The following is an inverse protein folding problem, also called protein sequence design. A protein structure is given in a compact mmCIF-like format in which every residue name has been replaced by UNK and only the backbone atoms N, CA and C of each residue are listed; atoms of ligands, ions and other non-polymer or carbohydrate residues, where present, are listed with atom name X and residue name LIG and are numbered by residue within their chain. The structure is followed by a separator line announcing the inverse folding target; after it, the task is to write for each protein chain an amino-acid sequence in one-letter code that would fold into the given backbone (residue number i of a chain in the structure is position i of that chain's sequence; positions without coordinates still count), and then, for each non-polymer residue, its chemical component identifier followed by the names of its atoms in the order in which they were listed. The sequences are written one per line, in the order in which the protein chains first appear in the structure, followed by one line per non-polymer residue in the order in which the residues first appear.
data_IF_887998112676
#
_entry.id   IF_887998112676
#
_cell.length_a   1.000
_cell.length_b   1.000
_cell.length_c   1.000
_cell.angle_alpha   90.00
_cell.angle_beta   90.00
_cell.angle_gamma   90.00
#
_symmetry.space_group_name_H-M   'P 1'
#
loop_
_entity.id
_entity.type
_entity.pdbx_description
1 polymer ?
#
# COMPACT_ATOMS: atom_id res chain seq x y z
N UNK A 1 17.39 0.47 -31.21
CA UNK A 1 16.20 0.02 -29.89
C UNK A 1 14.91 1.76 -30.45
N UNK A 2 13.48 1.45 -30.67
CA UNK A 2 13.06 2.68 -30.98
C UNK A 2 13.11 3.89 -29.41
N UNK A 3 12.50 4.96 -30.17
CA UNK A 3 12.18 5.80 -28.47
C UNK A 3 11.42 5.27 -27.22
N UNK A 4 10.04 4.61 -28.30
CA UNK A 4 9.16 4.15 -27.63
C UNK A 4 8.88 3.11 -26.90
N UNK A 5 9.83 2.11 -27.41
CA UNK A 5 10.67 0.86 -26.40
C UNK A 5 11.24 1.38 -25.64
N UNK A 6 12.26 1.67 -25.56
CA UNK A 6 13.23 2.45 -24.47
C UNK A 6 12.21 3.42 -23.61
N UNK A 7 11.40 4.06 -23.98
CA UNK A 7 10.65 4.99 -22.90
C UNK A 7 9.96 3.52 -22.03
N UNK A 8 9.09 2.58 -22.70
CA UNK A 8 8.48 1.39 -21.79
C UNK A 8 9.15 0.59 -21.39
N UNK A 9 10.52 0.39 -21.72
CA UNK A 9 11.38 -0.07 -20.57
C UNK A 9 11.85 0.38 -19.79
N UNK A 10 11.87 1.69 -19.73
CA UNK A 10 12.28 2.28 -18.56
C UNK A 10 11.67 2.58 -17.56
N UNK A 11 9.97 2.95 -18.38
CA UNK A 11 8.86 3.06 -16.82
C UNK A 11 8.55 1.75 -16.56
N UNK A 12 8.59 0.62 -17.49
CA UNK A 12 7.91 -0.58 -16.76
C UNK A 12 9.25 -1.22 -15.23
N UNK A 13 10.47 -0.75 -15.80
CA UNK A 13 11.62 -0.79 -14.94
C UNK A 13 11.30 -0.15 -13.53
N UNK A 14 10.98 1.13 -13.82
CA UNK A 14 10.70 1.79 -12.38
C UNK A 14 9.65 1.50 -11.81
N UNK A 15 8.40 1.08 -12.46
CA UNK A 15 6.98 0.55 -11.77
C UNK A 15 7.63 -0.61 -10.94
N UNK A 16 8.41 -1.66 -11.67
CA UNK A 16 8.42 -2.81 -11.03
C UNK A 16 9.70 -2.17 -9.93
N UNK A 17 10.17 -1.58 -9.72
CA UNK A 17 11.37 -1.34 -8.86
C UNK A 17 10.59 -0.85 -7.48
N UNK A 18 9.29 -0.12 -7.64
CA UNK A 18 8.78 0.41 -6.49
C UNK A 18 7.95 -0.19 -6.46
N UNK A 19 7.32 -1.13 -7.21
CA UNK A 19 6.33 -2.85 -6.68
C UNK A 19 7.33 -3.51 -5.74
N UNK A 20 8.60 -3.28 -5.90
CA UNK A 20 9.25 -4.56 -5.50
C UNK A 20 9.51 -3.89 -3.98
N UNK A 21 10.04 -2.85 -3.66
CA UNK A 21 9.86 -1.96 -2.58
C UNK A 21 8.28 -2.44 -1.43
N UNK A 22 7.69 -1.94 -2.08
CA UNK A 22 6.07 -2.10 -1.85
C UNK A 22 5.72 -3.26 -1.28
N UNK A 23 6.40 -4.54 -2.30
CA UNK A 23 5.91 -5.88 -1.62
C UNK A 23 6.90 -6.28 -0.15
N UNK A 24 7.95 -5.73 -0.80
CA UNK A 24 9.44 -5.97 0.82
C UNK A 24 8.53 -4.88 1.99
N UNK A 25 8.30 -3.74 1.64
CA UNK A 25 7.45 -3.46 2.87
C UNK A 25 6.32 -3.60 3.76
N UNK A 26 5.03 -3.84 2.69
CA UNK A 26 3.75 -4.19 3.19
C UNK A 26 3.89 -5.71 3.69
N UNK A 27 4.86 -6.74 2.93
CA UNK A 27 4.42 -7.95 3.41
C UNK A 27 5.67 -8.42 4.66
N UNK A 28 6.25 -7.82 4.89
CA UNK A 28 7.40 -8.09 5.66
C UNK A 28 7.24 -7.42 7.22
N UNK A 29 6.86 -6.26 6.46
CA UNK A 29 7.00 -4.99 7.47
C UNK A 29 5.02 -5.16 8.62
N UNK A 30 4.32 -4.59 7.51
CA UNK A 30 2.92 -4.10 7.98
C UNK A 30 2.05 -5.74 8.47
N UNK A 31 2.43 -6.55 6.99
CA UNK A 31 1.34 -7.54 7.33
C UNK A 31 2.57 -8.95 7.27
N UNK A 32 2.80 -9.46 8.21
CA UNK A 32 3.69 -10.61 8.42
C UNK A 32 2.52 -11.82 8.08
N UNK A 33 2.99 -12.78 7.29
CA UNK A 33 2.59 -14.03 7.42
C UNK A 33 1.98 -14.63 9.03
N UNK A 34 1.07 -15.20 9.76
CA UNK A 34 -0.49 -14.79 8.75
C UNK A 34 -1.44 -13.84 8.18
N UNK A 35 -1.12 -12.05 8.91
CA UNK A 35 -1.84 -11.33 8.85
C UNK A 35 -2.30 -11.09 7.59
N UNK A 36 -1.30 -11.07 6.56
CA UNK A 36 -2.17 -11.08 5.41
C UNK A 36 -2.70 -11.62 5.05
N UNK A 37 -3.12 -12.55 4.92
CA UNK A 37 -4.17 -13.84 4.81
C UNK A 37 -5.33 -13.33 5.81
N UNK A 38 -5.36 -12.78 7.34
CA UNK A 38 -6.25 -12.58 8.36
C UNK A 38 -6.81 -11.51 8.01
N UNK A 39 -6.38 -10.72 7.15
CA UNK A 39 -7.27 -8.97 6.82
C UNK A 39 -7.31 -8.84 5.00
N UNK A 40 -6.73 -10.03 4.53
CA UNK A 40 -7.20 -10.21 3.05
C UNK A 40 -6.62 -9.26 2.32
N UNK A 41 -5.49 -8.15 2.73
CA UNK A 41 -4.82 -6.97 1.79
C UNK A 41 -4.28 -7.44 0.36
N UNK A 42 -4.04 -8.77 -0.21
CA UNK A 42 -3.51 -9.45 -0.64
C UNK A 42 -4.70 -8.93 -2.53
N UNK A 43 -5.53 -8.51 -2.20
CA UNK A 43 -6.52 -8.26 -3.21
C UNK A 43 -6.05 -6.68 -3.64
N UNK A 44 -6.47 -6.03 -2.69
CA UNK A 44 -5.74 -4.48 -3.13
C UNK A 44 -4.71 -4.24 -3.20
N UNK A 45 -3.48 -5.21 -3.01
CA UNK A 45 -2.43 -4.58 -3.49
C UNK A 45 -2.18 -5.30 -5.13
N UNK A 46 -2.80 -6.91 -5.02
CA UNK A 46 -2.83 -6.93 -6.81
C UNK A 46 -3.25 -6.06 -7.61
N UNK A 47 -4.49 -5.47 -7.40
CA UNK A 47 -4.96 -4.24 -7.69
C UNK A 47 -3.88 -2.85 -7.90
N UNK A 48 -3.25 -2.54 -7.24
CA UNK A 48 -2.22 -1.82 -7.05
C UNK A 48 -1.07 -1.95 -7.84
N UNK A 49 -0.55 -3.23 -8.16
CA UNK A 49 0.46 -3.68 -9.15
C UNK A 49 -0.17 -4.05 -10.62
N UNK A 50 -1.07 -4.34 -10.59
CA UNK A 50 -2.04 -4.47 -12.16
C UNK A 50 -1.87 -3.18 -12.66
N UNK A 51 -2.10 -1.87 -11.59
CA UNK A 51 -2.49 -0.52 -12.57
C UNK A 51 -1.06 -0.29 -12.69
N UNK A 52 -0.39 -0.14 -11.57
CA UNK A 52 1.16 0.24 -11.65
C UNK A 52 2.20 -0.24 -13.05
N UNK A 53 2.31 -1.40 -12.84
CA UNK A 53 3.46 -2.15 -13.38
C UNK A 53 2.91 -2.68 -14.83
N UNK A 54 1.73 -3.17 -15.06
CA UNK A 54 0.63 -3.14 -16.09
C UNK A 54 0.21 -2.37 -16.91
N UNK A 55 -0.66 -1.55 -16.56
CA UNK A 55 -2.01 -0.42 -17.16
C UNK A 55 -1.10 0.81 -17.90
N UNK A 56 -0.47 0.97 -16.70
CA UNK A 56 0.59 2.33 -17.06
C UNK A 56 1.56 2.33 -17.72
N UNK A 57 2.66 1.08 -17.83
CA UNK A 57 3.63 1.29 -18.75
C UNK A 57 3.09 0.87 -20.55
N UNK A 58 1.89 0.45 -20.72
CA UNK A 58 1.01 -0.65 -21.45
C UNK A 58 0.64 0.69 -21.92
N UNK A 59 0.29 1.70 -21.26
CA UNK A 59 -0.53 2.81 -21.74
C UNK A 59 0.45 3.79 -22.00
N UNK A 60 1.46 4.00 -21.89
CA UNK A 60 2.49 4.82 -22.26
C UNK A 60 3.58 4.35 -23.20
N UNK A 61 2.99 3.21 -23.40
CA UNK A 61 3.54 2.43 -25.02
C UNK A 61 2.99 2.65 -25.87
N UNK A 62 1.25 2.73 -25.75
CA UNK A 62 0.20 2.93 -26.97
C UNK A 62 0.39 4.25 -27.25
N UNK A 63 0.45 5.22 -25.86
CA UNK A 63 0.58 6.59 -26.93
C UNK A 63 1.57 7.27 -27.41
N UNK A 64 2.68 6.71 -26.87
CA UNK A 64 4.09 6.64 -27.84
C UNK A 64 4.05 7.24 -28.94
N UNK A 65 3.95 8.35 -29.75
CA UNK A 65 4.11 8.63 -30.97
C UNK A 65 5.32 9.97 -31.14
N UNK A 66 6.24 9.52 -31.86
CA UNK A 66 7.25 10.27 -32.54
C UNK A 66 6.79 11.56 -33.42
N UNK A 67 7.60 12.87 -32.65
CA UNK A 67 6.87 13.98 -33.31
C UNK A 67 5.18 14.38 -33.23
N UNK A 68 4.35 13.55 -31.82
CA UNK A 68 3.50 14.55 -31.67
C UNK A 68 3.57 15.48 -31.08
N UNK A 69 3.24 16.44 -30.97
CA UNK A 69 3.17 17.69 -30.07
C UNK A 69 2.11 17.29 -28.15
N UNK A 70 1.34 17.17 -28.52
CA UNK A 70 1.07 16.95 -26.73
C UNK A 70 2.00 14.98 -26.27
N UNK A 71 2.80 14.82 -26.92
CA UNK A 71 3.15 13.19 -26.52
C UNK A 71 3.72 13.82 -25.02
N UNK A 72 4.34 14.51 -24.61
CA UNK A 72 5.48 15.17 -23.15
C UNK A 72 3.97 15.37 -22.26
N UNK A 73 2.82 16.07 -22.66
CA UNK A 73 1.45 16.27 -21.67
C UNK A 73 0.75 14.87 -21.54
N UNK A 74 0.53 13.70 -22.72
CA UNK A 74 -0.02 12.47 -23.06
C UNK A 74 0.70 11.42 -21.46
N UNK A 75 2.09 11.40 -21.82
CA UNK A 75 3.29 10.88 -21.25
C UNK A 75 2.58 11.17 -19.33
N UNK A 76 2.78 12.60 -19.01
CA UNK A 76 2.90 13.12 -18.09
C UNK A 76 1.52 13.16 -17.20
N UNK A 77 0.43 12.70 -18.11
CA UNK A 77 -0.86 12.75 -17.38
C UNK A 77 -0.92 11.12 -16.83
N UNK A 78 -0.36 10.23 -18.16
CA UNK A 78 -0.26 8.95 -17.60
C UNK A 78 0.53 8.53 -16.12
N UNK A 79 1.70 9.32 -15.85
CA UNK A 79 2.82 9.41 -14.51
C UNK A 79 2.05 9.83 -13.58
N UNK A 80 1.13 11.06 -13.33
CA UNK A 80 0.53 11.67 -12.77
C UNK A 80 -0.63 10.64 -12.00
N UNK A 81 -1.51 9.95 -12.90
CA UNK A 81 -2.97 9.61 -12.45
C UNK A 81 -2.01 8.00 -11.84
N UNK A 82 -0.62 7.29 -12.29
CA UNK A 82 -0.53 6.35 -12.11
C UNK A 82 0.54 6.50 -10.59
N UNK A 83 0.79 8.20 -10.31
CA UNK A 83 1.19 8.22 -8.44
C UNK A 83 0.03 8.69 -7.76
N UNK A 84 -0.80 9.39 -8.72
CA UNK A 84 -2.41 9.28 -7.43
C UNK A 84 -2.63 7.80 -7.13
N UNK A 85 -2.82 6.81 -8.52
CA UNK A 85 -3.43 5.37 -8.19
C UNK A 85 -2.44 4.63 -6.78
N UNK A 86 -1.14 4.82 -7.39
CA UNK A 86 -0.52 4.08 -6.28
C UNK A 86 -0.01 4.51 -4.89
N UNK A 87 -0.49 6.27 -4.78
CA UNK A 87 -0.30 6.65 -3.48
C UNK A 87 -1.70 6.50 -2.98
N UNK A 88 -2.77 6.48 -3.11
CA UNK A 88 -4.39 6.32 -2.41
C UNK A 88 -4.38 4.88 -2.44
N UNK A 89 -3.79 3.39 -3.01
CA UNK A 89 -3.89 2.07 -2.91
C UNK A 89 -2.79 1.73 -1.81
N UNK A 90 -1.46 2.78 -2.04
CA UNK A 90 -0.35 2.56 -0.59
C UNK A 90 -1.08 2.86 0.49
N UNK A 91 -2.13 4.30 0.79
CA UNK A 91 -2.33 4.95 1.97
C UNK A 91 -3.79 3.74 2.77
N UNK A 92 -4.18 3.33 1.30
CA UNK A 92 -5.42 2.56 1.82
C UNK A 92 -5.26 1.04 2.67
N UNK A 93 -3.92 0.41 1.81
CA UNK A 93 -2.85 -0.62 2.60
C UNK A 93 -2.29 -0.34 3.89
N UNK A 94 -2.33 1.48 3.76
CA UNK A 94 -1.32 1.44 5.57
C UNK A 94 -2.96 1.25 6.63
N UNK A 95 -3.54 2.07 6.08
CA UNK A 95 -4.64 2.70 7.32
C UNK A 95 -5.32 0.94 7.30
N UNK A 96 -5.51 -0.09 6.61
CA UNK A 96 -5.88 -1.69 6.94
C UNK A 96 -4.67 -2.31 7.73
N UNK A 97 -3.78 -1.73 8.21
CA UNK A 97 -2.21 -2.74 8.67
C UNK A 97 -2.77 -3.23 9.80
N UNK A 98 -2.25 -3.97 10.12
CA UNK A 98 -2.42 -4.52 11.70
C UNK A 98 -1.93 -3.71 13.01
N UNK A 99 -2.13 -2.80 13.90
CA UNK A 99 -1.92 -2.31 14.55
C UNK A 99 -1.52 -3.17 15.84
N UNK A 100 -2.49 -3.13 16.45
CA UNK A 100 -1.95 -4.68 17.59
C UNK A 100 -2.46 -6.48 17.31
N UNK A 101 -2.03 -6.70 17.89
CA UNK A 101 -2.81 -8.31 18.07
C UNK A 101 -2.85 -8.40 20.05
N UNK A 102 -3.70 -8.21 20.18
CA UNK A 102 -4.37 -7.80 21.76
C UNK A 102 -4.82 -9.72 22.10
N UNK A 103 -4.30 -10.42 23.40
CA UNK A 103 -4.75 -11.45 23.84
C UNK A 103 -5.90 -11.30 25.13
N UNK A 104 -6.84 -11.18 24.64
CA UNK A 104 -8.24 -11.60 25.18
C UNK A 104 -8.62 -13.20 25.86
N UNK A 105 -8.82 -12.74 26.90
CA UNK A 105 -8.66 -14.69 27.47
C UNK A 105 -8.62 -15.88 27.12
N UNK A 106 -8.93 -16.10 25.52
CA UNK A 106 -8.60 -17.40 25.25
C UNK A 106 -8.43 -17.10 23.65
N UNK A 107 -8.47 -15.86 22.70
CA UNK A 107 -8.37 -15.34 21.99
C UNK A 107 -7.47 -14.12 21.70
N UNK A 108 -6.73 -14.37 20.47
CA UNK A 108 -6.29 -12.99 19.36
C UNK A 108 -7.03 -12.28 18.39
N UNK A 109 -6.61 -11.28 19.33
CA UNK A 109 -7.88 -10.14 17.93
C UNK A 109 -7.15 -9.43 17.54
N UNK A 110 -7.10 -9.34 16.09
CA UNK A 110 -6.11 -8.42 15.34
C UNK A 110 -7.07 -7.13 15.55
N UNK A 111 -6.18 -6.02 15.42
CA UNK A 111 -7.06 -4.41 15.51
C UNK A 111 -6.53 -3.52 14.02
N UNK A 112 -6.64 -3.49 13.18
CA UNK A 112 -6.45 -2.38 12.34
C UNK A 112 -6.47 -1.17 12.90
N UNK A 113 -5.24 -0.14 11.87
CA UNK A 113 -5.21 1.16 12.38
C UNK A 113 -6.51 1.61 11.96
N UNK A 114 -7.26 1.32 11.39
CA UNK A 114 -8.70 2.39 10.97
C UNK A 114 -9.86 1.59 11.82
N UNK A 115 -9.73 0.80 12.50
CA UNK A 115 -10.87 0.24 13.77
C UNK A 115 -10.30 1.15 15.09
N UNK A 116 -9.46 2.22 15.51
CA UNK A 116 -8.96 2.03 16.64
C UNK A 116 -10.13 3.47 17.03
N UNK A 117 -11.12 3.38 18.04
CA UNK A 117 -11.85 4.25 18.48
C UNK A 117 -11.23 5.43 19.50
N UNK A 118 -11.25 6.32 18.96
CA UNK A 118 -10.85 7.32 19.50
C UNK A 118 -11.74 8.53 20.02
N UNK A 119 -12.91 8.14 20.62
CA UNK A 119 -13.67 8.75 20.70
C UNK A 119 -14.14 9.63 22.57
N UNK A 120 -13.09 8.98 23.17
CA UNK A 120 -12.26 9.64 24.43
C UNK A 120 -11.33 9.29 24.94
N UNK A 121 -10.41 10.55 24.26
CA UNK A 121 -8.89 10.51 23.87
C UNK A 121 -8.59 10.27 25.08
N UNK A 122 -9.10 11.25 26.46
CA UNK A 122 -8.56 10.92 27.56
C UNK A 122 -8.20 10.12 28.93
N UNK A 123 -9.15 8.86 27.84
CA UNK A 123 -9.39 7.78 28.73
C UNK A 123 -8.24 6.93 28.06
N UNK A 124 -7.49 7.21 27.06
CA UNK A 124 -6.43 6.19 26.56
C UNK A 124 -4.97 6.51 26.91
N UNK A 125 -4.39 5.35 27.49
CA UNK A 125 -3.18 5.68 27.66
C UNK A 125 -2.10 6.03 26.81
N UNK A 126 -1.48 6.56 27.13
CA UNK A 126 -0.58 7.45 25.86
C UNK A 126 0.09 6.52 24.88
N UNK A 127 0.32 5.31 25.04
CA UNK A 127 1.04 4.06 24.25
C UNK A 127 0.20 3.51 23.22
N UNK A 128 -1.22 3.76 23.76
CA UNK A 128 -2.16 3.53 22.57
C UNK A 128 -2.58 4.44 21.96
N UNK A 129 -2.36 5.95 22.27
CA UNK A 129 -2.65 6.79 21.25
C UNK A 129 -2.09 6.56 19.98
N UNK A 130 -1.19 6.46 19.93
CA UNK A 130 0.16 6.06 18.57
C UNK A 130 0.32 4.82 18.11
N UNK A 131 0.17 4.14 16.83
CA UNK A 131 0.13 3.09 16.35
C UNK A 131 1.85 3.06 15.23
N UNK A 132 2.53 1.87 15.83
CA UNK A 132 3.62 1.48 14.84
C UNK A 132 3.43 1.79 13.74
N UNK A 133 4.72 2.00 12.81
CA UNK A 133 5.16 2.10 11.76
C UNK A 133 5.71 0.80 10.89
N UNK A 134 6.62 0.21 11.69
CA UNK A 134 7.16 -1.13 12.01
C UNK A 134 6.77 -2.28 11.96
N UNK A 135 5.60 -2.80 12.33
CA UNK A 135 4.35 -3.73 12.52
C UNK A 135 3.54 -3.65 13.12
N UNK A 136 3.03 -4.69 13.97
CA UNK A 136 2.05 -4.94 14.87
C UNK A 136 2.58 -5.30 16.29
N UNK A 137 2.16 -4.33 17.21
CA UNK A 137 2.70 -4.75 18.40
C UNK A 137 1.64 -5.57 19.53
N UNK A 138 1.91 -6.18 20.48
CA UNK A 138 1.41 -7.00 20.63
C UNK A 138 0.95 -6.82 22.32
N UNK A 139 -0.44 -6.64 22.57
CA UNK A 139 -0.93 -6.57 24.76
C UNK A 139 -2.03 -7.71 24.82
N UNK A 140 -1.82 -7.73 26.27
CA UNK A 140 -3.10 -8.48 26.26
C UNK A 140 -4.20 -7.51 27.34
N UNK A 141 -5.58 -7.48 26.90
CA UNK A 141 -6.39 -7.24 27.84
C UNK A 141 -6.44 -7.53 29.15
N UNK A 142 -6.50 -6.39 30.32
CA UNK A 142 -6.96 -6.57 31.44
C UNK A 142 -8.16 -7.13 31.81
N UNK A 143 -8.68 -7.90 32.65
CA UNK A 143 -9.78 -8.01 32.94
C UNK A 143 -10.36 -6.78 33.65
N UNK A 144 -11.84 -6.43 33.67
CA UNK A 144 -12.67 -5.28 34.40
C UNK A 144 -13.15 -6.29 35.58
N UNK A 145 -11.86 -5.29 36.69
CA UNK A 145 -12.04 -6.07 37.70
C UNK A 145 -12.97 -5.07 38.52
#
# INVERSE_FOLDING_TARGET
MSKRFKFFIGHLSISLFIALLAIIFVFFVWYPWPLATAVGVTYIFLMLITIDVILGPLLGLLVYKEKKKSLKMDLGTIIVVQVIAFSFGFYSIAQGRPAWIVFNQNSFELIRVNEIYTEHPESIADKFKKNSWWGPEYVSAQPST
#
